data_IF_308534054532
#
_entry.id   IF_308534054532
#
_cell.length_a   1.000
_cell.length_b   1.000
_cell.length_c   1.000
_cell.angle_alpha   90.00
_cell.angle_beta   90.00
_cell.angle_gamma   90.00
#
_symmetry.space_group_name_H-M   'P 1'
#
loop_
_entity.id
_entity.type
_entity.pdbx_description
1 polymer ?
#
# COMPACT_ATOMS: atom_id res chain seq x y z
N UNK A 1 -43.13 -11.06 28.18
CA UNK A 1 -44.49 -10.25 28.90
C UNK A 1 -45.70 -11.53 28.95
N UNK A 2 -46.09 -11.85 29.74
CA UNK A 2 -47.18 -12.87 29.86
C UNK A 2 -48.20 -11.99 29.85
N UNK A 3 -49.49 -12.24 29.12
CA UNK A 3 -50.64 -11.55 28.76
C UNK A 3 -51.64 -11.84 30.10
N UNK A 4 -52.02 -11.12 31.00
CA UNK A 4 -52.33 -10.66 32.40
C UNK A 4 -53.72 -11.41 32.37
N UNK A 5 -54.28 -11.93 31.15
CA UNK A 5 -55.53 -12.73 30.81
C UNK A 5 -55.53 -14.21 31.95
N UNK A 6 -56.87 -14.00 32.30
CA UNK A 6 -57.88 -15.14 33.23
C UNK A 6 -57.17 -16.54 32.46
N UNK A 7 -56.65 -17.98 32.93
CA UNK A 7 -56.54 -19.47 32.39
C UNK A 7 -57.51 -20.02 33.35
N UNK A 8 -57.84 -20.73 32.03
CA UNK A 8 -58.79 -22.24 32.47
C UNK A 8 -60.64 -22.22 31.79
N UNK A 9 -61.23 -22.95 32.42
CA UNK A 9 -62.75 -22.90 32.17
C UNK A 9 -63.21 -21.83 32.70
N UNK A 10 -63.56 -21.06 31.63
CA UNK A 10 -64.02 -19.35 32.10
C UNK A 10 -65.77 -19.66 31.41
N UNK A 11 -66.42 -18.97 32.28
CA UNK A 11 -67.88 -18.73 31.28
C UNK A 11 -67.54 -17.95 29.85
N UNK A 12 -68.14 -17.92 28.99
CA UNK A 12 -68.32 -16.56 27.71
C UNK A 12 -68.92 -15.29 28.08
N UNK A 13 -69.09 -14.79 29.11
CA UNK A 13 -69.42 -13.61 29.56
C UNK A 13 -68.55 -12.57 30.11
N UNK A 14 -67.49 -13.28 30.75
CA UNK A 14 -66.36 -13.24 31.41
C UNK A 14 -65.74 -12.86 30.27
N UNK A 15 -65.39 -13.90 29.69
CA UNK A 15 -64.23 -13.28 28.47
C UNK A 15 -64.71 -12.15 27.50
N UNK A 16 -65.93 -12.14 27.18
CA UNK A 16 -66.51 -11.08 26.61
C UNK A 16 -65.93 -9.67 27.26
N UNK A 17 -66.35 -9.53 28.52
CA UNK A 17 -65.72 -8.71 29.76
C UNK A 17 -64.52 -7.98 29.44
N UNK A 18 -63.54 -8.80 29.46
CA UNK A 18 -62.56 -8.87 29.66
C UNK A 18 -61.75 -8.60 28.56
N UNK A 19 -61.86 -9.30 27.13
CA UNK A 19 -61.62 -8.74 25.91
C UNK A 19 -62.17 -7.21 25.62
N UNK A 20 -63.37 -6.38 26.15
CA UNK A 20 -63.63 -5.46 26.59
C UNK A 20 -63.03 -4.44 26.87
N UNK A 21 -62.79 -4.87 28.41
CA UNK A 21 -61.44 -4.31 28.96
C UNK A 21 -60.19 -3.94 28.49
N UNK A 22 -59.81 -4.90 28.13
CA UNK A 22 -58.33 -4.84 27.19
C UNK A 22 -58.22 -4.14 25.82
N UNK A 23 -59.76 -4.18 25.33
CA UNK A 23 -59.74 -3.37 24.15
C UNK A 23 -60.23 -1.81 24.57
N UNK A 24 -60.71 -1.63 25.99
CA UNK A 24 -60.82 -0.32 25.91
C UNK A 24 -59.61 0.51 26.61
N UNK A 25 -58.95 -0.24 27.22
CA UNK A 25 -56.83 -0.64 28.20
C UNK A 25 -56.39 -0.01 26.64
N UNK A 26 -56.16 -0.63 25.23
CA UNK A 26 -55.63 -0.68 24.24
C UNK A 26 -56.17 0.51 23.68
N UNK A 27 -57.38 1.14 23.80
CA UNK A 27 -57.75 2.64 23.09
C UNK A 27 -57.42 3.94 23.92
N UNK A 28 -57.87 3.50 25.16
CA UNK A 28 -56.90 4.73 25.73
C UNK A 28 -55.38 4.91 25.88
N UNK A 29 -54.67 3.59 26.05
CA UNK A 29 -53.14 3.72 25.82
C UNK A 29 -52.97 4.09 24.41
N UNK A 30 -52.93 3.89 22.84
CA UNK A 30 -52.95 4.35 21.70
C UNK A 30 -52.72 5.51 21.81
N UNK A 31 -53.50 6.82 22.26
CA UNK A 31 -52.99 7.82 22.02
C UNK A 31 -51.34 8.12 22.69
N UNK A 32 -51.46 7.65 23.55
CA UNK A 32 -49.78 7.76 24.64
C UNK A 32 -49.00 6.94 23.66
N UNK A 33 -49.02 6.09 23.37
CA UNK A 33 -47.91 4.79 22.24
C UNK A 33 -47.88 5.60 21.44
N UNK A 34 -48.62 6.12 20.47
CA UNK A 34 -48.47 7.39 19.24
C UNK A 34 -47.76 8.39 19.72
N UNK A 35 -47.74 9.24 20.86
CA UNK A 35 -46.90 10.54 21.14
C UNK A 35 -45.94 9.61 21.36
N UNK A 36 -45.40 8.67 22.34
CA UNK A 36 -44.27 8.04 22.71
C UNK A 36 -43.50 7.71 21.48
N UNK A 37 -44.26 7.09 20.38
CA UNK A 37 -42.96 6.60 18.84
C UNK A 37 -43.05 8.01 18.56
N UNK A 38 -43.59 9.33 18.31
CA UNK A 38 -43.17 10.42 17.85
C UNK A 38 -42.10 11.37 18.50
N UNK A 39 -42.22 10.89 20.08
CA UNK A 39 -41.12 11.55 20.66
C UNK A 39 -39.54 11.81 20.16
N UNK A 40 -38.85 12.84 19.99
CA UNK A 40 -37.20 12.67 19.12
C UNK A 40 -37.24 12.13 20.44
N UNK A 41 -35.86 11.74 20.28
CA UNK A 41 -34.82 11.27 20.98
C UNK A 41 -33.77 12.53 21.32
N UNK A 42 -33.83 13.40 23.00
CA UNK A 42 -33.00 14.78 22.59
C UNK A 42 -32.00 13.90 23.82
N UNK A 43 -30.15 14.16 22.99
CA UNK A 43 -29.07 13.43 23.56
C UNK A 43 -28.93 15.36 24.21
N UNK A 44 -27.95 15.04 25.27
CA UNK A 44 -27.37 16.10 26.33
C UNK A 44 -26.63 15.63 26.85
N UNK A 45 -25.60 17.04 26.84
CA UNK A 45 -24.07 16.47 27.73
C UNK A 45 -24.19 16.29 28.58
N UNK A 46 -23.51 16.08 29.79
CA UNK A 46 -23.01 16.06 31.14
C UNK A 46 -23.01 17.75 31.84
N UNK A 47 -23.15 18.51 30.98
CA UNK A 47 -23.91 19.94 31.91
C UNK A 47 -25.22 20.19 31.24
N UNK A 48 -25.92 19.54 30.75
CA UNK A 48 -27.50 19.38 30.46
C UNK A 48 -27.55 20.00 28.60
N UNK A 49 -26.55 21.05 28.46
CA UNK A 49 -26.81 20.93 26.93
C UNK A 49 -27.31 20.65 25.96
N UNK A 50 -28.38 20.35 25.42
CA UNK A 50 -28.55 19.81 24.24
C UNK A 50 -27.80 19.47 22.89
N UNK A 51 -27.60 18.00 21.99
CA UNK A 51 -26.39 17.64 21.62
C UNK A 51 -26.97 18.18 20.21
N UNK A 52 -26.00 18.71 19.11
CA UNK A 52 -26.27 18.89 17.68
C UNK A 52 -25.75 17.44 17.07
N UNK A 53 -26.24 16.27 17.07
CA UNK A 53 -25.66 15.18 16.67
C UNK A 53 -25.24 14.97 15.21
N UNK A 54 -26.13 15.49 14.51
CA UNK A 54 -25.65 16.03 13.13
C UNK A 54 -24.60 17.01 12.84
N UNK A 55 -24.33 18.23 13.49
CA UNK A 55 -23.23 18.70 13.84
C UNK A 55 -21.80 18.39 14.12
N UNK A 56 -21.95 17.36 15.28
CA UNK A 56 -20.96 17.07 16.11
C UNK A 56 -20.43 15.52 14.90
N UNK A 57 -21.17 15.02 14.23
CA UNK A 57 -20.95 14.11 12.79
C UNK A 57 -19.82 14.70 11.71
N UNK A 58 -21.02 15.96 11.86
CA UNK A 58 -19.94 16.47 10.23
C UNK A 58 -18.25 16.84 10.86
N UNK A 59 -18.34 17.49 11.82
CA UNK A 59 -16.98 18.11 12.68
C UNK A 59 -16.11 16.87 12.85
N UNK A 60 -16.66 15.73 13.36
CA UNK A 60 -15.92 14.58 13.40
C UNK A 60 -16.01 13.65 12.28
N UNK A 61 -15.94 14.49 11.17
CA UNK A 61 -15.87 13.83 9.39
C UNK A 61 -14.58 14.28 9.18
N UNK A 62 -14.89 16.20 9.15
CA UNK A 62 -13.92 16.77 8.77
C UNK A 62 -12.75 17.22 9.49
N UNK A 63 -12.65 16.09 10.91
CA UNK A 63 -11.86 16.17 11.89
C UNK A 63 -10.47 14.90 11.21
N UNK A 64 -11.70 14.05 10.82
CA UNK A 64 -11.18 12.26 10.58
C UNK A 64 -10.74 12.95 8.84
N UNK A 65 -11.31 13.65 7.90
CA UNK A 65 -10.75 13.42 6.51
C UNK A 65 -9.34 14.51 6.74
N UNK A 66 -9.18 15.15 7.71
CA UNK A 66 -7.94 16.16 7.90
C UNK A 66 -7.17 15.60 8.35
N UNK A 67 -7.08 14.63 9.35
CA UNK A 67 -6.03 13.67 10.00
C UNK A 67 -5.97 12.80 8.60
N UNK A 68 -6.02 11.77 7.81
CA UNK A 68 -6.08 11.14 7.27
C UNK A 68 -4.99 11.72 5.97
N UNK A 69 -5.68 13.12 5.67
CA UNK A 69 -4.90 13.88 4.28
C UNK A 69 -2.90 13.97 4.93
N UNK A 70 -3.16 14.45 6.74
CA UNK A 70 -2.07 14.54 7.20
C UNK A 70 -1.21 13.04 7.48
N UNK A 71 -2.02 12.28 7.42
CA UNK A 71 -1.36 10.70 7.68
C UNK A 71 -1.16 10.06 6.39
N UNK A 72 -1.58 10.55 5.01
CA UNK A 72 -1.13 10.39 4.14
C UNK A 72 0.20 10.96 3.28
N UNK A 73 0.04 12.42 4.33
CA UNK A 73 1.55 13.13 3.16
C UNK A 73 2.62 12.46 4.12
N UNK A 74 2.46 11.93 5.62
CA UNK A 74 3.26 11.33 6.35
C UNK A 74 4.00 9.75 5.35
N UNK A 75 2.56 8.97 5.08
CA UNK A 75 3.03 7.62 4.47
C UNK A 75 3.46 7.96 3.01
N UNK A 76 3.59 9.39 2.62
CA UNK A 76 3.63 9.45 1.35
C UNK A 76 5.17 9.87 1.67
N UNK A 77 6.00 11.14 2.66
CA UNK A 77 7.26 11.36 2.83
C UNK A 77 8.13 10.26 4.04
N UNK A 78 7.23 9.20 4.73
CA UNK A 78 7.61 7.98 5.03
C UNK A 78 8.47 7.01 4.59
N UNK A 79 8.13 6.95 3.40
CA UNK A 79 8.35 6.36 2.09
C UNK A 79 9.75 6.73 1.15
N UNK A 80 10.31 5.62 0.98
CA UNK A 80 11.65 5.95 0.33
C UNK A 80 11.58 6.52 -0.87
N UNK A 81 12.09 7.59 -1.69
CA UNK A 81 12.10 7.83 -3.08
C UNK A 81 12.10 6.76 -4.29
N UNK A 82 13.58 5.96 -3.96
CA UNK A 82 13.90 5.06 -4.96
C UNK A 82 12.75 3.42 -4.79
N UNK A 83 11.77 3.65 -3.47
CA UNK A 83 10.87 2.63 -3.36
C UNK A 83 9.62 3.03 -4.19
N UNK A 84 9.12 4.47 -3.87
CA UNK A 84 8.12 5.28 -5.19
C UNK A 84 7.89 4.95 -6.48
N UNK A 85 9.45 5.15 -6.92
CA UNK A 85 10.04 5.17 -8.02
C UNK A 85 9.92 3.89 -8.93
N UNK A 86 10.05 2.51 -7.85
CA UNK A 86 10.42 1.58 -8.43
C UNK A 86 8.55 0.94 -8.44
N UNK A 87 7.76 1.46 -7.72
CA UNK A 87 6.45 0.95 -7.81
C UNK A 87 6.21 1.45 -8.94
N UNK A 88 6.17 2.75 -9.18
CA UNK A 88 5.88 3.36 -10.53
C UNK A 88 6.51 2.94 -11.62
N UNK A 89 7.05 2.72 -11.76
CA UNK A 89 7.73 1.67 -13.08
C UNK A 89 7.14 -0.02 -13.04
N UNK A 90 7.53 -0.47 -11.91
CA UNK A 90 7.12 -1.70 -12.14
C UNK A 90 5.30 -1.40 -12.45
N UNK A 91 4.24 -0.82 -12.14
CA UNK A 91 2.74 -0.92 -12.22
C UNK A 91 2.99 -0.35 -14.24
N UNK A 92 4.01 0.70 -14.55
CA UNK A 92 4.02 1.17 -15.94
C UNK A 92 4.52 -0.13 -16.93
N UNK A 93 5.48 -1.04 -16.55
CA UNK A 93 5.78 -2.08 -16.75
C UNK A 93 4.95 -3.64 -16.83
N UNK A 94 4.05 -3.56 -15.99
CA UNK A 94 2.81 -4.57 -15.85
C UNK A 94 2.13 -4.12 -16.37
N UNK A 95 1.63 -2.71 -17.12
CA UNK A 95 0.71 -2.52 -18.02
C UNK A 95 1.26 -2.72 -19.03
N UNK A 96 2.23 -2.74 -19.54
CA UNK A 96 3.04 -2.68 -21.03
C UNK A 96 3.01 -4.22 -21.17
N UNK A 97 3.71 -5.19 -20.14
CA UNK A 97 3.34 -6.84 -20.39
C UNK A 97 2.30 -7.35 -20.34
N UNK A 98 0.62 -6.61 -19.50
CA UNK A 98 -0.31 -7.01 -19.83
C UNK A 98 -1.00 -6.80 -21.59
N UNK A 99 -0.08 -5.80 -22.49
CA UNK A 99 -0.86 -6.09 -23.69
C UNK A 99 0.27 -6.75 -24.48
N UNK A 100 0.98 -7.52 -24.16
CA UNK A 100 1.82 -7.91 -24.48
C UNK A 100 1.27 -9.35 -24.98
N UNK A 101 1.54 -10.09 -25.59
CA UNK A 101 1.06 -11.73 -26.12
C UNK A 101 2.62 -12.49 -25.13
N UNK A 102 2.28 -13.73 -24.21
CA UNK A 102 3.13 -14.73 -23.40
C UNK A 102 4.10 -14.30 -24.17
N UNK A 103 4.13 -15.53 -25.21
CA UNK A 103 5.68 -15.43 -26.08
C UNK A 103 6.20 -14.18 -26.92
N UNK A 104 7.60 -14.06 -26.59
CA UNK A 104 8.14 -13.34 -27.79
C UNK A 104 8.96 -13.93 -28.89
N UNK A 105 8.68 -13.17 -30.20
CA UNK A 105 9.27 -13.55 -31.33
C UNK A 105 10.47 -12.96 -31.70
N UNK A 106 11.24 -13.87 -32.62
CA UNK A 106 12.10 -12.62 -33.43
C UNK A 106 11.50 -11.06 -33.27
N UNK A 107 10.53 -11.01 -34.65
CA UNK A 107 9.83 -10.26 -35.12
C UNK A 107 9.14 -9.03 -34.11
N UNK A 108 9.74 -9.43 -32.68
CA UNK A 108 9.38 -8.30 -31.64
C UNK A 108 10.04 -6.82 -31.69
N UNK A 109 9.13 -5.79 -32.03
CA UNK A 109 9.89 -4.14 -32.01
C UNK A 109 10.67 -4.17 -30.61
N UNK A 110 10.24 -4.49 -29.38
CA UNK A 110 10.58 -3.65 -28.49
C UNK A 110 12.25 -4.81 -28.21
N UNK A 111 11.90 -5.94 -28.48
CA UNK A 111 13.12 -6.57 -28.53
C UNK A 111 13.93 -6.03 -29.48
N UNK A 112 13.87 -5.81 -31.22
CA UNK A 112 14.97 -5.24 -31.91
C UNK A 112 15.66 -3.85 -31.39
N UNK A 113 14.46 -3.22 -30.82
CA UNK A 113 15.15 -1.87 -29.97
C UNK A 113 15.98 -1.99 -29.18
N UNK A 114 15.84 -2.65 -28.13
CA UNK A 114 16.66 -3.20 -26.92
C UNK A 114 17.99 -3.57 -27.60
N UNK A 115 18.07 -4.56 -28.83
CA UNK A 115 19.73 -4.81 -29.33
C UNK A 115 20.06 -3.98 -29.96
N UNK A 116 19.64 -3.08 -30.92
CA UNK A 116 20.02 -1.82 -31.20
C UNK A 116 20.59 -0.84 -29.99
N UNK A 117 19.94 -0.68 -29.16
CA UNK A 117 20.46 0.16 -28.27
C UNK A 117 21.78 -0.28 -27.31
N UNK A 118 22.03 -1.63 -27.27
CA UNK A 118 23.04 -1.92 -26.36
C UNK A 118 24.18 -2.15 -27.17
N UNK A 119 24.99 -1.25 -26.43
CA UNK A 119 26.46 -0.67 -26.74
C UNK A 119 27.39 -2.07 -26.71
N UNK A 120 28.20 -2.86 -27.78
CA UNK A 120 28.95 -3.50 -27.93
C UNK A 120 30.44 -3.16 -27.91
N UNK A 121 31.20 -3.86 -27.02
CA UNK A 121 32.43 -3.48 -27.46
C UNK A 121 33.06 -3.80 -28.40
N UNK A 122 34.26 -3.49 -28.83
CA UNK A 122 34.78 -3.10 -30.06
C UNK A 122 34.15 -2.66 -31.62
N UNK A 123 32.65 -2.47 -31.79
CA UNK A 123 32.14 -1.56 -32.84
C UNK A 123 32.92 -0.23 -32.62
N UNK A 124 33.42 -0.50 -34.49
CA UNK A 124 33.91 0.96 -34.61
C UNK A 124 33.26 2.24 -34.94
N UNK A 125 32.04 2.10 -34.62
CA UNK A 125 30.78 3.25 -34.85
C UNK A 125 30.62 3.24 -33.30
N UNK A 126 31.07 2.66 -32.33
CA UNK A 126 30.35 3.36 -31.16
C UNK A 126 30.47 4.43 -30.52
N UNK A 127 31.77 5.24 -30.89
CA UNK A 127 32.22 6.60 -30.40
C UNK A 127 31.46 8.01 -31.01
N UNK A 128 30.98 7.54 -31.98
CA UNK A 128 30.01 8.00 -33.09
C UNK A 128 28.94 8.29 -32.28
N UNK A 129 27.88 7.18 -32.46
CA UNK A 129 26.75 6.94 -31.34
C UNK A 129 27.08 7.74 -30.43
N UNK A 130 27.96 7.56 -29.00
CA UNK A 130 27.78 8.35 -27.63
C UNK A 130 28.07 9.88 -28.35
N UNK A 131 28.66 10.08 -29.01
CA UNK A 131 29.10 11.46 -28.99
C UNK A 131 27.67 12.03 -29.43
N UNK A 132 26.46 11.56 -30.51
CA UNK A 132 25.49 11.84 -30.64
C UNK A 132 24.53 11.85 -29.74
N UNK A 133 24.42 10.73 -29.08
CA UNK A 133 23.60 10.56 -27.34
C UNK A 133 24.26 11.79 -26.45
N UNK A 134 24.98 12.34 -26.55
CA UNK A 134 25.86 13.03 -25.75
C UNK A 134 25.54 14.35 -25.71
N UNK A 135 25.08 14.54 -27.18
CA UNK A 135 24.76 16.33 -27.74
C UNK A 135 22.79 15.95 -26.89
N UNK A 136 22.17 15.02 -26.97
CA UNK A 136 20.74 14.97 -27.39
C UNK A 136 20.64 15.24 -25.50
N UNK A 137 21.50 14.93 -25.18
CA UNK A 137 21.06 14.55 -23.43
C UNK A 137 21.53 16.01 -22.62
N UNK A 138 21.81 16.79 -23.47
CA UNK A 138 22.18 18.47 -23.11
C UNK A 138 21.34 18.79 -22.31
N UNK A 139 20.04 19.17 -22.51
CA UNK A 139 18.36 19.40 -22.41
C UNK A 139 18.13 19.17 -20.78
N UNK A 140 18.47 17.76 -20.51
CA UNK A 140 18.04 17.79 -19.01
C UNK A 140 19.55 17.86 -18.43
N UNK A 141 19.03 18.63 -17.05
CA UNK A 141 20.20 18.85 -16.10
C UNK A 141 20.15 17.99 -14.91
N UNK A 142 21.44 16.93 -15.52
CA UNK A 142 21.78 15.80 -14.69
C UNK A 142 22.00 16.35 -12.97
N UNK A 143 21.69 15.61 -12.21
CA UNK A 143 22.54 15.50 -11.01
C UNK A 143 23.82 15.37 -10.82
N UNK A 144 24.30 16.48 -10.23
CA UNK A 144 26.06 15.58 -10.46
C UNK A 144 26.25 14.16 -9.38
N UNK A 145 26.95 13.73 -9.94
CA UNK A 145 27.65 12.49 -9.45
C UNK A 145 28.90 12.36 -9.26
N UNK A 146 29.14 11.60 -8.63
CA UNK A 146 30.66 11.53 -7.42
C UNK A 146 31.91 10.99 -8.42
N UNK A 147 32.57 11.66 -8.47
CA UNK A 147 34.07 12.17 -9.28
C UNK A 147 35.44 11.65 -8.60
N UNK A 148 35.36 11.00 -7.55
CA UNK A 148 36.65 10.31 -6.90
C UNK A 148 37.14 9.27 -7.29
N UNK A 149 37.51 8.79 -6.50
CA UNK A 149 38.18 7.34 -6.48
C UNK A 149 37.02 6.28 -6.72
N UNK A 150 37.57 5.26 -7.10
CA UNK A 150 36.26 3.87 -7.42
C UNK A 150 35.81 3.74 -5.91
N UNK A 151 34.53 3.94 -5.91
CA UNK A 151 33.89 3.80 -4.43
C UNK A 151 33.94 2.10 -3.88
N UNK A 152 34.46 1.63 -3.04
CA UNK A 152 34.44 0.36 -2.16
C UNK A 152 32.81 -0.48 -2.90
N UNK A 153 33.08 -1.74 -3.20
CA UNK A 153 32.02 -2.19 -3.95
C UNK A 153 30.46 -2.84 -2.48
N UNK A 154 29.82 -2.07 -3.18
CA UNK A 154 28.52 -2.88 -1.79
C UNK A 154 27.65 -3.41 -2.46
N UNK A 155 26.92 -4.41 -1.71
CA UNK A 155 25.80 -5.47 -2.28
C UNK A 155 24.55 -4.74 -2.89
N UNK A 156 24.07 -3.32 -3.02
CA UNK A 156 23.26 -3.10 -3.88
C UNK A 156 23.64 -2.65 -5.35
N UNK A 157 25.46 -2.20 -5.36
CA UNK A 157 25.41 -1.68 -6.57
C UNK A 157 25.50 -0.20 -6.69
N UNK A 158 25.07 0.39 -5.11
CA UNK A 158 24.58 1.91 -5.20
C UNK A 158 26.35 2.71 -5.36
N UNK A 159 25.84 4.30 -6.18
CA UNK A 159 26.85 4.80 -6.33
C UNK A 159 27.20 5.72 -5.32
N UNK A 160 28.01 6.21 -4.56
CA UNK A 160 27.87 7.25 -3.70
C UNK A 160 27.38 8.55 -3.63
N UNK A 161 27.09 9.40 -3.12
CA UNK A 161 26.48 10.71 -3.25
C UNK A 161 27.87 11.54 -3.62
N UNK A 162 27.73 12.44 -4.65
CA UNK A 162 28.18 13.24 -5.43
C UNK A 162 29.46 14.18 -4.00
N UNK A 163 29.12 14.22 -3.03
CA UNK A 163 29.77 14.56 -2.09
C UNK A 163 30.59 14.27 -1.27
N UNK A 164 30.68 12.68 -1.71
CA UNK A 164 31.72 12.04 -1.07
C UNK A 164 33.13 12.35 -0.87
N UNK A 165 33.41 12.22 0.17
CA UNK A 165 35.15 12.56 -0.02
C UNK A 165 36.18 11.24 -0.48
N UNK A 166 35.85 9.86 -0.92
CA UNK A 166 36.43 9.04 -0.84
C UNK A 166 37.27 7.97 -0.24
N UNK A 167 37.22 8.40 1.27
CA UNK A 167 37.26 7.66 2.72
C UNK A 167 36.58 6.69 2.98
N UNK A 168 36.80 5.49 2.78
CA UNK A 168 36.27 4.65 3.40
C UNK A 168 36.10 4.68 4.82
N UNK A 169 34.81 4.38 5.48
CA UNK A 169 34.75 4.36 6.87
C UNK A 169 33.91 3.24 7.37
N UNK A 170 34.30 2.00 6.42
CA UNK A 170 33.49 1.04 7.37
C UNK A 170 33.74 0.31 8.32
N UNK A 171 33.25 -0.79 8.44
CA UNK A 171 33.38 -1.57 9.63
C UNK A 171 34.07 -3.41 8.58
N UNK A 172 34.30 -2.99 7.28
CA UNK A 172 34.90 -4.43 6.75
C UNK A 172 33.45 -5.36 6.48
N UNK A 173 32.18 -4.99 6.62
CA UNK A 173 31.16 -5.73 6.80
C UNK A 173 30.82 -6.26 5.56
N UNK A 174 31.08 -5.15 4.23
CA UNK A 174 30.87 -5.83 2.78
C UNK A 174 31.58 -6.51 2.45
N UNK A 175 33.23 -6.02 2.48
CA UNK A 175 34.13 -6.91 2.50
C UNK A 175 34.39 -8.63 2.67
N UNK A 176 34.06 -8.83 4.05
CA UNK A 176 33.71 -9.91 4.54
C UNK A 176 32.73 -11.04 3.89
N UNK A 177 31.28 -10.15 4.09
CA UNK A 177 30.33 -10.83 2.97
C UNK A 177 30.75 -11.28 1.60
N UNK A 178 30.80 -10.44 0.76
CA UNK A 178 32.06 -10.90 -0.25
C UNK A 178 32.72 -12.14 0.04
N UNK A 179 33.89 -11.91 0.42
CA UNK A 179 34.73 -13.22 0.90
C UNK A 179 33.72 -14.88 1.31
N UNK A 180 33.37 -14.02 1.65
CA UNK A 180 31.86 -15.43 2.46
C UNK A 180 31.57 -16.27 1.59
N UNK A 181 30.94 -15.31 0.16
CA UNK A 181 30.23 -15.43 -0.71
C UNK A 181 30.78 -16.44 -1.65
N UNK A 182 32.37 -15.74 -2.02
CA UNK A 182 33.22 -16.81 -2.68
C UNK A 182 33.62 -18.27 -2.61
N UNK A 183 34.15 -17.79 -0.94
CA UNK A 183 34.31 -18.96 -0.62
C UNK A 183 33.28 -20.33 -0.61
N UNK A 184 32.12 -19.29 0.11
CA UNK A 184 31.02 -20.77 -0.05
C UNK A 184 30.67 -21.22 -1.84
N UNK A 185 31.01 -20.66 -2.39
CA UNK A 185 30.77 -20.84 -4.00
C UNK A 185 32.31 -21.69 -4.10
N UNK A 186 33.54 -21.33 -3.95
CA UNK A 186 34.43 -22.42 -4.45
C UNK A 186 34.43 -23.41 -3.14
N UNK A 187 33.61 -23.50 -2.26
CA UNK A 187 33.09 -25.11 -1.52
C UNK A 187 32.17 -26.23 -2.33
N UNK A 188 31.19 -25.00 -2.85
CA UNK A 188 30.51 -25.88 -3.84
C UNK A 188 30.51 -26.16 -5.05
N UNK A 189 31.53 -25.71 -5.48
CA UNK A 189 32.40 -26.71 -6.53
C UNK A 189 33.56 -27.80 -6.06
N UNK A 190 34.15 -27.79 -5.40
CA UNK A 190 34.94 -28.63 -4.47
C UNK A 190 33.74 -29.68 -3.99
N UNK A 191 32.64 -29.53 -3.50
CA UNK A 191 32.32 -30.25 -2.90
C UNK A 191 31.07 -31.40 -3.92
N UNK A 192 31.28 -30.38 -5.26
CA UNK A 192 30.59 -31.11 -6.85
C UNK A 192 31.45 -32.01 -7.43
N UNK A 193 32.66 -31.79 -7.31
CA UNK A 193 33.83 -32.49 -7.93
C UNK A 193 34.20 -34.00 -7.10
N UNK A 194 33.93 -33.96 -6.11
CA UNK A 194 34.11 -35.03 -4.78
C UNK A 194 32.93 -35.56 -4.86
N UNK A 195 31.79 -35.22 -5.24
CA UNK A 195 30.72 -36.27 -5.23
C UNK A 195 30.56 -37.08 -6.25
N UNK A 196 30.89 -36.49 -7.76
CA UNK A 196 31.04 -36.98 -9.20
C UNK A 196 32.23 -37.78 -9.00
N UNK A 197 33.18 -37.87 -8.21
CA UNK A 197 34.33 -38.58 -8.45
C UNK A 197 34.55 -40.46 -8.35
N UNK A 198 33.74 -40.42 -7.70
CA UNK A 198 33.49 -42.22 -7.72
C UNK A 198 32.20 -42.58 -8.57
N UNK A 199 31.17 -41.46 -9.38
CA UNK A 199 30.32 -42.55 -10.53
C UNK A 199 31.35 -42.64 -11.60
#
# INVERSE_FOLDING_TARGET
MASGVKSGLVPADVLRREQQELRRHEKNNKPLEEESQHSETVFRDKSGRKRDLVQERLEQRLRDEAKAERDEQYARWGRGLAQGRQQQQNVEDALKEMQKPLARYIDDEDLDRMLREQEREGDPMAEFIKKRKAKESKDKKEKPRYKGPPPPLNRFNIWPGHRWDGVDRSNGFEQQRFARIADKRALQEVAYKWSVEDM
#
